data_IF_227405901231
#
_entry.id   IF_227405901231
#
_cell.length_a   1.000
_cell.length_b   1.000
_cell.length_c   1.000
_cell.angle_alpha   90.00
_cell.angle_beta   90.00
_cell.angle_gamma   90.00
#
_symmetry.space_group_name_H-M   'P 1'
#
loop_
_entity.id
_entity.type
_entity.pdbx_description
1 polymer ?
#
# COMPACT_ATOMS: atom_id res chain seq x y z
N UNK A 1 0.03 -27.99 -19.65
CA UNK A 1 -1.28 -28.44 -19.20
C UNK A 1 -1.98 -27.07 -18.90
N UNK A 2 -3.17 -26.61 -19.49
CA UNK A 2 -3.95 -25.46 -18.77
C UNK A 2 -4.63 -25.61 -17.52
N UNK A 3 -4.11 -25.21 -16.52
CA UNK A 3 -4.24 -25.03 -15.03
C UNK A 3 -6.13 -24.79 -15.15
N UNK A 4 -6.81 -25.74 -14.88
CA UNK A 4 -8.84 -25.16 -15.19
C UNK A 4 -8.64 -23.59 -14.03
N UNK A 5 -9.76 -22.95 -14.22
CA UNK A 5 -9.92 -21.27 -13.68
C UNK A 5 -10.08 -21.66 -12.24
N UNK A 6 -11.31 -22.98 -12.27
CA UNK A 6 -11.47 -23.48 -10.48
C UNK A 6 -9.80 -23.83 -9.65
N UNK A 7 -8.80 -24.49 -10.74
CA UNK A 7 -7.71 -24.57 -9.67
C UNK A 7 -6.76 -23.53 -9.49
N UNK A 8 -6.64 -22.41 -10.18
CA UNK A 8 -6.13 -20.87 -10.01
C UNK A 8 -7.18 -20.08 -9.01
N UNK A 9 -8.16 -20.55 -9.07
CA UNK A 9 -9.46 -19.38 -7.98
C UNK A 9 -8.68 -20.11 -6.35
N UNK A 10 -9.20 -21.63 -6.17
CA UNK A 10 -8.79 -22.34 -5.29
C UNK A 10 -7.10 -21.94 -4.44
N UNK A 11 -5.93 -22.29 -5.62
CA UNK A 11 -4.90 -21.42 -5.45
C UNK A 11 -5.03 -20.59 -4.60
N UNK A 12 -5.28 -19.31 -5.28
CA UNK A 12 -5.24 -17.70 -4.88
C UNK A 12 -5.80 -17.85 -3.88
N UNK A 13 -7.20 -18.26 -3.38
CA UNK A 13 -7.81 -18.14 -2.24
C UNK A 13 -6.83 -18.29 -1.20
N UNK A 14 -6.25 -20.35 -1.16
CA UNK A 14 -5.43 -20.56 -0.05
C UNK A 14 -4.13 -19.50 0.19
N UNK A 15 -3.30 -18.89 -0.89
CA UNK A 15 -2.39 -18.23 -0.79
C UNK A 15 -2.70 -16.87 0.15
N UNK A 16 -4.05 -16.13 -0.60
CA UNK A 16 -4.58 -15.00 0.10
C UNK A 16 -4.84 -15.19 1.82
N UNK A 17 -5.53 -16.11 1.90
CA UNK A 17 -5.68 -16.81 3.47
C UNK A 17 -4.72 -16.88 4.34
N UNK A 18 -3.68 -17.88 3.38
CA UNK A 18 -2.36 -17.90 4.61
C UNK A 18 -1.83 -17.02 4.71
N UNK A 19 -1.53 -16.14 4.13
CA UNK A 19 -0.65 -14.45 3.71
C UNK A 19 -1.46 -13.49 4.91
N UNK A 20 -2.87 -13.74 5.16
CA UNK A 20 -3.48 -12.80 5.87
C UNK A 20 -3.41 -13.63 7.38
N UNK A 21 -3.27 -14.80 7.59
CA UNK A 21 -3.10 -15.60 8.67
C UNK A 21 -1.80 -15.20 9.29
N UNK A 22 -0.86 -15.19 8.86
CA UNK A 22 0.67 -14.72 8.68
C UNK A 22 1.15 -13.47 8.83
N UNK A 23 0.01 -12.81 8.68
CA UNK A 23 0.05 -11.13 8.71
C UNK A 23 -0.41 -11.08 10.11
N UNK A 24 -1.23 -11.93 10.82
CA UNK A 24 -1.99 -11.59 12.16
C UNK A 24 -0.99 -11.98 12.87
N UNK A 25 -0.83 -13.37 12.86
CA UNK A 25 0.89 -14.05 13.95
C UNK A 25 1.60 -12.93 13.42
N UNK A 26 2.09 -12.16 12.81
CA UNK A 26 3.78 -11.56 12.92
C UNK A 26 3.14 -10.25 14.12
N UNK A 27 2.01 -9.90 13.76
CA UNK A 27 1.60 -8.69 14.31
C UNK A 27 1.31 -8.76 16.00
N UNK A 28 0.93 -10.34 16.27
CA UNK A 28 0.75 -10.63 17.64
C UNK A 28 1.62 -10.82 18.52
N UNK A 29 2.51 -11.32 17.74
CA UNK A 29 4.25 -11.48 18.16
C UNK A 29 5.21 -10.60 18.20
N UNK A 30 5.29 -9.08 17.23
CA UNK A 30 6.17 -8.06 17.49
C UNK A 30 5.13 -7.34 18.34
N UNK A 31 4.10 -6.99 18.08
CA UNK A 31 3.28 -5.61 18.91
C UNK A 31 3.57 -5.79 20.07
N UNK A 32 3.68 -7.33 21.27
CA UNK A 32 4.26 -6.84 22.83
C UNK A 32 5.78 -6.44 22.60
N UNK A 33 6.70 -7.06 21.57
CA UNK A 33 7.82 -6.51 21.83
C UNK A 33 7.85 -5.21 21.88
N UNK A 34 7.42 -4.87 20.47
CA UNK A 34 7.66 -2.97 20.20
C UNK A 34 7.26 -2.29 21.13
N UNK A 35 5.65 -2.54 21.82
CA UNK A 35 6.01 -1.73 22.88
C UNK A 35 6.88 -1.84 23.95
N UNK A 36 7.15 -3.06 24.54
CA UNK A 36 8.08 -3.45 25.58
C UNK A 36 9.27 -2.20 25.12
N UNK A 37 9.84 -2.25 24.13
CA UNK A 37 10.87 -1.82 23.95
C UNK A 37 10.93 -0.40 23.76
N UNK A 38 10.13 0.70 22.97
CA UNK A 38 9.88 2.03 22.60
C UNK A 38 8.50 2.62 23.66
N UNK A 39 7.74 1.61 24.67
CA UNK A 39 6.80 2.24 25.51
C UNK A 39 5.41 2.38 24.60
N UNK A 40 4.61 2.83 25.26
CA UNK A 40 3.21 2.84 24.96
C UNK A 40 2.86 3.95 24.17
N UNK A 41 3.18 5.53 24.48
CA UNK A 41 3.51 6.49 23.94
C UNK A 41 4.08 6.49 22.34
N UNK A 42 5.38 6.01 22.30
CA UNK A 42 5.85 6.09 21.40
C UNK A 42 5.23 5.29 20.14
N UNK A 43 4.94 3.94 20.97
CA UNK A 43 3.99 3.01 20.13
C UNK A 43 2.37 3.46 19.84
N UNK A 44 1.94 4.93 20.45
CA UNK A 44 0.78 5.52 19.85
C UNK A 44 1.10 6.54 19.12
N UNK A 45 2.39 7.17 18.82
CA UNK A 45 2.81 7.81 18.10
C UNK A 45 2.82 6.57 16.48
N UNK A 46 3.54 5.88 16.49
CA UNK A 46 3.56 4.86 15.43
C UNK A 46 2.02 4.66 14.75
N UNK A 47 1.36 4.19 15.83
CA UNK A 47 0.00 3.84 14.94
C UNK A 47 -1.23 4.80 14.75
N UNK A 48 -0.87 5.72 15.13
CA UNK A 48 -1.87 7.01 14.76
C UNK A 48 -0.83 7.33 13.33
N UNK A 49 0.78 8.14 13.17
CA UNK A 49 1.17 7.88 11.58
C UNK A 49 0.81 7.25 10.75
N UNK A 50 0.72 5.56 11.17
CA UNK A 50 0.42 4.50 10.10
C UNK A 50 -0.97 4.61 9.71
N UNK A 51 -2.10 5.23 10.89
CA UNK A 51 -3.76 5.56 10.16
C UNK A 51 -3.67 6.80 10.18
N UNK A 52 -2.85 7.66 10.07
CA UNK A 52 -3.26 9.52 9.18
C UNK A 52 -2.87 8.49 7.68
N UNK A 53 -1.62 7.93 7.55
CA UNK A 53 -1.51 7.17 6.18
C UNK A 53 -2.27 6.93 5.54
N UNK A 54 -3.53 5.94 6.02
CA UNK A 54 -4.26 5.61 5.39
C UNK A 54 -5.64 6.15 5.05
N UNK A 55 -5.35 7.69 5.45
CA UNK A 55 -6.52 8.39 4.97
C UNK A 55 -6.22 8.84 3.43
N UNK A 56 -4.94 9.11 2.72
CA UNK A 56 -4.69 9.46 1.50
C UNK A 56 -4.92 8.20 0.26
N UNK A 57 -5.47 6.96 1.43
CA UNK A 57 -5.69 6.02 0.40
C UNK A 57 -6.76 6.38 -0.44
N UNK A 58 -7.61 6.82 0.66
CA UNK A 58 -9.42 7.92 0.37
C UNK A 58 -9.01 8.77 -0.98
N UNK A 59 -7.73 9.47 -0.83
CA UNK A 59 -7.89 10.40 -1.95
C UNK A 59 -7.58 9.64 -3.29
N UNK A 60 -7.24 8.30 -3.48
CA UNK A 60 -6.84 7.64 -4.46
C UNK A 60 -8.16 7.48 -5.29
N UNK A 61 -8.48 8.06 -6.34
CA UNK A 61 -9.51 7.57 -7.46
C UNK A 61 -9.78 5.93 -7.89
N UNK A 62 -9.32 5.59 -7.10
CA UNK A 62 -9.45 3.93 -7.25
C UNK A 62 -8.50 3.44 -8.35
N UNK A 63 -7.28 3.82 -8.94
CA UNK A 63 -6.42 3.52 -9.84
C UNK A 63 -5.60 2.05 -9.42
N UNK A 64 -5.39 1.93 -8.36
CA UNK A 64 -5.49 0.18 -7.85
C UNK A 64 -6.23 -0.71 -8.49
N UNK A 65 -7.43 -1.00 -8.45
CA UNK A 65 -8.69 -1.70 -9.05
C UNK A 65 -8.71 -1.42 -10.75
N UNK A 66 -8.51 0.45 -11.18
CA UNK A 66 -8.58 0.10 -12.45
C UNK A 66 -7.30 -0.31 -13.31
N UNK A 67 -6.27 -0.21 -12.73
CA UNK A 67 -5.04 -1.38 -13.46
C UNK A 67 -5.23 -2.55 -13.93
N UNK A 68 -5.67 -3.08 -12.37
CA UNK A 68 -6.35 -4.76 -12.38
C UNK A 68 -7.09 -5.00 -13.72
N UNK A 69 -7.93 -4.29 -13.58
CA UNK A 69 -9.12 -4.79 -14.45
C UNK A 69 -8.78 -4.99 -15.88
N UNK A 70 -8.20 -3.44 -16.44
CA UNK A 70 -7.53 -3.23 -18.02
C UNK A 70 -6.90 -3.81 -18.29
N UNK A 71 -5.74 -3.91 -17.57
CA UNK A 71 -4.35 -4.82 -17.84
C UNK A 71 -4.69 -6.34 -17.63
N UNK A 72 -5.95 -6.95 -17.20
CA UNK A 72 -6.20 -8.58 -17.07
C UNK A 72 -6.79 -8.80 -18.47
N UNK A 73 -8.16 -7.17 -18.99
CA UNK A 73 -8.62 -7.17 -20.39
C UNK A 73 -8.38 -7.15 -21.27
N UNK A 74 -6.80 -6.41 -21.52
CA UNK A 74 -6.06 -6.25 -22.87
C UNK A 74 -5.24 -7.35 -22.74
N UNK A 75 -4.74 -8.31 -21.76
CA UNK A 75 -3.55 -9.19 -21.82
C UNK A 75 -4.66 -10.34 -22.86
N UNK A 76 -5.67 -10.53 -21.78
CA UNK A 76 -6.79 -11.55 -22.36
C UNK A 76 -7.19 -11.28 -24.06
N UNK A 77 -6.95 -10.35 -24.55
CA UNK A 77 -7.09 -9.77 -26.13
C UNK A 77 -5.55 -9.46 -26.37
N UNK A 78 -4.52 -10.21 -26.10
CA UNK A 78 -3.29 -10.16 -26.44
C UNK A 78 -2.94 -9.01 -27.11
N UNK A 79 -3.39 -7.77 -26.45
CA UNK A 79 -3.52 -6.31 -26.79
C UNK A 79 -1.93 -5.93 -25.99
N UNK A 80 -1.17 -6.61 -26.18
CA UNK A 80 0.23 -6.29 -25.41
C UNK A 80 0.38 -4.12 -25.15
N UNK A 81 0.08 -3.85 -26.02
CA UNK A 81 0.46 -2.39 -26.59
C UNK A 81 -0.45 -1.10 -25.64
N UNK A 82 -1.84 -1.70 -25.42
CA UNK A 82 -2.47 -1.33 -25.00
C UNK A 82 -2.47 -1.58 -22.98
N UNK A 83 -1.92 -2.84 -23.14
CA UNK A 83 -1.37 -3.20 -21.41
C UNK A 83 0.05 -2.37 -21.44
N UNK A 84 0.77 -1.87 -21.83
CA UNK A 84 1.56 -0.76 -21.87
C UNK A 84 1.31 0.29 -21.87
N UNK A 85 0.78 0.64 -22.22
CA UNK A 85 -0.31 2.10 -22.20
C UNK A 85 -0.69 2.13 -20.89
N UNK A 86 -1.27 1.03 -20.46
CA UNK A 86 -1.97 1.37 -18.87
C UNK A 86 -1.00 1.45 -17.89
N UNK A 87 -0.06 0.69 -18.53
CA UNK A 87 0.87 0.43 -16.90
C UNK A 87 1.55 2.11 -16.83
N UNK A 88 2.08 2.37 -18.36
CA UNK A 88 2.91 3.75 -18.13
C UNK A 88 2.12 5.07 -18.13
N UNK A 89 0.77 5.18 -18.47
CA UNK A 89 -0.16 5.90 -17.97
C UNK A 89 -0.06 5.85 -15.85
N UNK A 90 -0.65 4.69 -15.46
CA UNK A 90 -0.77 4.07 -14.57
C UNK A 90 0.65 4.73 -13.44
N UNK A 91 1.94 4.60 -13.66
CA UNK A 91 2.98 5.30 -13.93
C UNK A 91 3.02 6.45 -13.15
N UNK A 92 2.63 7.64 -14.31
CA UNK A 92 2.90 8.65 -14.21
C UNK A 92 2.17 9.51 -13.60
N UNK A 93 0.66 9.07 -13.46
CA UNK A 93 -0.43 9.09 -12.91
C UNK A 93 0.11 8.87 -10.98
N UNK A 94 0.26 7.73 -10.78
CA UNK A 94 0.77 7.81 -9.94
C UNK A 94 2.02 8.54 -9.13
N UNK A 95 3.07 8.48 -9.83
CA UNK A 95 3.96 10.06 -9.12
C UNK A 95 3.82 11.43 -9.22
N UNK A 96 2.23 11.58 -10.27
CA UNK A 96 2.06 12.96 -10.53
C UNK A 96 1.49 13.05 -8.60
N UNK A 97 0.40 11.97 -8.29
CA UNK A 97 -0.23 11.73 -7.12
C UNK A 97 0.15 11.98 -5.84
N UNK A 98 1.68 10.95 -6.17
CA UNK A 98 2.59 11.06 -4.88
C UNK A 98 3.65 12.68 -4.60
N UNK A 99 3.53 13.25 -5.69
CA UNK A 99 3.79 14.73 -5.84
C UNK A 99 2.56 15.56 -5.01
N UNK A 100 1.47 15.84 -5.41
CA UNK A 100 0.74 16.13 -4.55
C UNK A 100 0.62 15.82 -3.16
N UNK A 101 0.00 14.22 -2.81
CA UNK A 101 0.11 14.28 -1.53
C UNK A 101 1.56 14.34 -0.60
N UNK A 102 2.54 14.81 -1.14
CA UNK A 102 3.68 15.48 -0.72
C UNK A 102 3.56 16.81 -0.45
N UNK A 103 3.13 17.82 -1.38
CA UNK A 103 2.68 19.40 -1.42
C UNK A 103 2.01 19.01 -0.26
N UNK A 104 0.73 18.73 -0.48
CA UNK A 104 -0.46 18.64 0.95
C UNK A 104 0.04 18.58 2.42
N UNK A 105 0.84 17.08 2.28
CA UNK A 105 1.52 17.15 3.70
C UNK A 105 2.38 18.16 4.53
N UNK A 106 3.56 19.09 3.35
CA UNK A 106 4.42 20.09 3.50
C UNK A 106 3.68 21.24 4.10
N UNK A 107 2.46 21.55 3.42
CA UNK A 107 1.38 22.58 3.89
C UNK A 107 0.36 22.50 5.09
N UNK A 108 0.45 20.54 5.59
CA UNK A 108 -0.79 20.72 6.75
C UNK A 108 0.30 20.11 7.54
N UNK A 109 1.62 20.00 7.79
CA UNK A 109 2.05 19.07 8.62
C UNK A 109 2.10 20.18 9.84
N UNK A 110 1.94 21.38 10.02
CA UNK A 110 2.31 21.96 11.36
C UNK A 110 0.83 21.92 11.84
N UNK A 111 -0.20 21.61 11.12
CA UNK A 111 -1.55 21.91 11.63
C UNK A 111 -2.07 20.51 12.06
N UNK A 112 -1.80 19.12 11.26
CA UNK A 112 -1.60 18.32 11.51
C UNK A 112 -0.97 17.91 13.06
N UNK A 113 0.09 18.29 13.52
CA UNK A 113 0.91 18.08 14.63
C UNK A 113 0.65 18.75 15.77
N UNK A 114 0.11 20.25 15.47
CA UNK A 114 -0.59 21.12 16.13
C UNK A 114 -2.26 21.04 16.95
N UNK A 115 -3.10 19.98 16.10
CA UNK A 115 -4.51 19.08 16.50
C UNK A 115 -3.81 17.66 17.50
N UNK A 116 -3.47 17.18 16.72
CA UNK A 116 -2.93 15.97 17.72
C UNK A 116 -2.20 16.12 19.27
N UNK A 117 -1.85 17.30 19.83
CA UNK A 117 -2.05 17.80 20.78
C UNK A 117 -0.17 17.13 21.79
N UNK A 118 0.22 17.06 21.04
CA UNK A 118 1.35 15.25 21.35
C UNK A 118 2.59 16.64 22.32
N UNK A 119 3.21 15.79 23.83
CA UNK A 119 3.94 16.45 24.54
C UNK A 119 5.34 17.29 23.64
N UNK A 120 5.62 18.39 23.78
CA UNK A 120 6.55 19.12 22.68
C UNK A 120 8.32 18.01 22.77
N UNK A 121 8.24 17.38 23.48
CA UNK A 121 9.49 16.76 23.95
C UNK A 121 9.65 15.71 22.76
N UNK A 122 8.56 15.54 22.15
CA UNK A 122 8.42 14.32 21.43
C UNK A 122 8.36 14.89 20.02
N UNK A 123 8.62 16.38 19.48
CA UNK A 123 8.16 16.64 18.38
C UNK A 123 8.82 16.44 17.21
N UNK A 124 10.19 16.12 17.69
CA UNK A 124 11.25 15.94 16.76
C UNK A 124 10.90 14.00 15.91
N UNK A 125 10.45 13.46 17.10
CA UNK A 125 10.48 12.29 16.95
C UNK A 125 9.03 12.09 15.91
N UNK A 126 8.00 12.89 15.91
CA UNK A 126 6.82 12.74 15.59
C UNK A 126 6.91 13.44 14.25
N UNK A 127 7.47 14.37 13.73
CA UNK A 127 7.90 14.58 12.49
C UNK A 127 8.90 13.95 11.66
N UNK A 128 9.82 13.12 12.23
CA UNK A 128 10.48 11.84 11.44
C UNK A 128 9.32 10.49 11.19
N UNK A 129 8.74 10.60 11.94
CA UNK A 129 8.03 9.30 11.97
C UNK A 129 6.77 9.15 11.20
N UNK A 130 5.47 10.32 11.04
CA UNK A 130 4.86 10.90 10.02
C UNK A 130 5.40 11.49 8.21
N UNK A 131 6.63 12.22 8.42
CA UNK A 131 7.39 12.19 7.35
C UNK A 131 7.76 10.61 6.76
N UNK A 132 8.57 9.66 7.49
CA UNK A 132 8.78 8.50 7.31
C UNK A 132 7.83 7.57 7.11
N UNK A 133 6.91 7.44 7.47
CA UNK A 133 5.59 6.88 7.04
C UNK A 133 4.83 7.10 5.66
N UNK A 134 5.14 8.82 5.53
CA UNK A 134 4.60 9.05 4.37
C UNK A 134 5.51 8.60 2.75
N UNK A 135 7.09 8.48 3.41
CA UNK A 135 7.85 7.92 2.54
C UNK A 135 7.46 6.33 2.34
N UNK A 136 7.27 5.77 2.89
CA UNK A 136 6.41 4.14 3.03
C UNK A 136 5.58 4.41 1.90
N UNK A 137 4.16 5.09 2.07
CA UNK A 137 3.32 5.09 1.21
C UNK A 137 3.73 6.00 -0.01
N UNK A 138 4.37 7.02 -0.32
CA UNK A 138 4.63 7.39 -1.51
C UNK A 138 5.48 5.83 -2.50
N UNK A 139 6.54 5.49 -1.70
CA UNK A 139 7.22 4.52 -2.13
C UNK A 139 6.36 3.22 -2.92
N UNK A 140 5.60 2.89 -2.01
CA UNK A 140 4.68 1.91 -2.37
C UNK A 140 3.50 2.50 -3.45
N UNK A 141 3.10 3.38 -3.29
CA UNK A 141 1.77 3.89 -4.32
C UNK A 141 2.25 4.27 -5.61
N UNK A 142 3.49 5.01 -5.55
CA UNK A 142 4.72 5.34 -6.46
C UNK A 142 4.60 4.56 -7.71
N UNK A 143 4.97 2.77 -7.22
CA UNK A 143 5.19 1.78 -8.12
C UNK A 143 3.73 0.74 -8.04
N UNK A 144 2.78 1.43 -7.35
CA UNK A 144 1.62 0.12 -6.72
C UNK A 144 1.40 -0.40 -8.33
N UNK A 145 1.38 0.09 -9.76
CA UNK A 145 1.32 -0.55 -11.03
C UNK A 145 1.97 -1.74 -11.17
N UNK A 146 3.47 -1.82 -10.69
CA UNK A 146 4.07 -3.41 -10.69
C UNK A 146 3.65 -4.35 -9.51
N UNK A 147 2.59 -4.08 -8.89
CA UNK A 147 1.67 -4.88 -7.81
C UNK A 147 0.44 -5.50 -8.98
N UNK A 148 -0.39 -3.94 -9.62
CA UNK A 148 -1.43 -4.26 -10.14
C UNK A 148 -1.08 -5.41 -11.43
N UNK A 149 0.11 -5.01 -12.19
CA UNK A 149 0.17 -5.83 -13.09
C UNK A 149 0.29 -7.31 -12.57
N UNK A 150 0.59 -7.67 -11.99
CA UNK A 150 0.92 -8.92 -11.43
C UNK A 150 -0.62 -9.50 -11.11
N UNK A 151 -1.28 -9.22 -10.45
CA UNK A 151 -3.20 -8.79 -9.99
C UNK A 151 -3.81 -8.99 -11.05
N UNK A 152 -3.26 -8.00 -12.44
CA UNK A 152 -4.46 -8.46 -13.49
C UNK A 152 -3.28 -9.39 -14.25
N UNK A 153 -2.35 -10.02 -13.94
CA UNK A 153 -2.20 -11.48 -15.00
C UNK A 153 -2.78 -12.35 -13.93
N UNK A 154 -3.57 -12.67 -13.12
CA UNK A 154 -3.80 -13.19 -11.87
C UNK A 154 -2.90 -14.16 -11.33
N UNK A 155 -2.11 -13.43 -11.20
CA UNK A 155 -0.58 -13.89 -10.29
C UNK A 155 -0.70 -13.81 -8.55
N UNK A 156 -1.74 -13.41 -7.79
CA UNK A 156 -1.74 -13.29 -6.35
C UNK A 156 -0.62 -14.39 -5.63
N UNK A 157 -0.35 -15.11 -6.29
CA UNK A 157 0.30 -16.24 -5.62
C UNK A 157 1.70 -15.68 -5.67
N UNK A 158 1.99 -14.99 -6.34
CA UNK A 158 3.16 -14.18 -6.61
C UNK A 158 3.25 -13.40 -5.49
N UNK A 159 2.44 -12.55 -5.81
CA UNK A 159 2.26 -11.07 -4.51
C UNK A 159 2.42 -11.82 -3.65
N UNK A 160 1.61 -12.56 -2.94
CA UNK A 160 1.39 -12.90 -1.61
C UNK A 160 3.23 -13.62 -1.01
N UNK A 161 3.49 -14.92 -1.66
CA UNK A 161 5.08 -15.10 -1.89
C UNK A 161 5.73 -14.31 -1.54
N UNK A 162 5.92 -12.99 -2.54
CA UNK A 162 6.71 -11.73 -1.88
C UNK A 162 6.27 -11.37 -0.60
N UNK A 163 5.51 -11.22 -0.16
CA UNK A 163 4.96 -10.48 1.01
C UNK A 163 5.48 -11.56 2.20
N UNK A 164 5.52 -12.86 2.15
CA UNK A 164 5.67 -13.64 2.83
C UNK A 164 7.53 -13.65 3.26
N UNK A 165 8.00 -13.84 1.93
CA UNK A 165 9.57 -13.63 2.21
C UNK A 165 9.94 -12.16 2.45
N UNK A 166 9.49 -11.08 2.27
CA UNK A 166 9.51 -9.54 2.77
C UNK A 166 9.76 -9.73 3.86
N UNK A 167 8.34 -9.93 4.87
CA UNK A 167 7.76 -9.95 5.92
C UNK A 167 8.59 -10.61 7.04
N UNK A 168 9.62 -12.06 6.56
CA UNK A 168 10.49 -12.33 7.49
C UNK A 168 11.65 -11.31 7.95
N UNK A 169 12.93 -10.61 6.74
CA UNK A 169 13.81 -9.58 7.09
C UNK A 169 13.31 -8.44 7.89
N UNK A 170 11.68 -8.19 7.62
CA UNK A 170 11.29 -6.86 8.07
C UNK A 170 11.11 -7.36 9.61
N UNK A 171 10.36 -8.40 9.99
CA UNK A 171 10.53 -9.09 11.61
C UNK A 171 12.00 -9.02 12.12
N UNK A 172 12.52 -9.26 11.08
CA UNK A 172 14.00 -9.34 11.44
C UNK A 172 15.22 -8.01 11.98
N UNK A 173 14.56 -7.10 11.22
CA UNK A 173 15.17 -5.66 11.27
C UNK A 173 14.27 -4.48 12.21
N UNK A 174 13.05 -5.32 12.64
CA UNK A 174 12.11 -4.44 13.94
C UNK A 174 13.08 -5.16 14.88
N UNK A 175 13.00 -6.23 15.00
CA UNK A 175 14.34 -6.55 16.20
C UNK A 175 15.23 -6.10 16.44
N UNK A 176 16.39 -5.99 15.17
CA UNK A 176 17.57 -5.70 15.68
C UNK A 176 17.03 -3.96 15.74
N UNK A 177 16.65 -3.04 15.06
CA UNK A 177 16.73 -2.02 15.08
C UNK A 177 16.34 -1.61 16.48
N UNK A 178 15.55 -2.03 17.28
CA UNK A 178 15.06 -1.91 18.68
C UNK A 178 15.94 -2.69 19.62
N UNK A 179 16.68 -3.33 19.30
CA UNK A 179 17.46 -4.04 20.54
C UNK A 179 18.50 -3.71 20.19
N UNK A 180 19.16 -2.46 19.30
CA UNK A 180 20.07 -1.79 19.14
C UNK A 180 19.70 -0.32 19.36
N UNK A 181 18.79 -0.28 19.90
CA UNK A 181 17.84 1.31 20.65
C UNK A 181 17.60 2.34 19.82
N UNK A 182 17.58 2.24 18.71
CA UNK A 182 16.68 3.25 17.63
C UNK A 182 15.65 3.56 17.70
N UNK A 183 14.70 3.18 18.86
CA UNK A 183 12.92 3.27 18.64
C UNK A 183 12.42 3.91 17.34
N UNK A 184 11.86 4.74 17.97
CA UNK A 184 10.48 4.89 16.64
C UNK A 184 11.82 5.21 14.80
N UNK A 185 13.11 5.79 15.03
CA UNK A 185 13.43 5.69 14.33
C UNK A 185 13.84 4.79 13.29
N UNK A 186 14.35 3.60 14.40
CA UNK A 186 14.48 2.47 13.55
C UNK A 186 13.03 1.85 13.26
N UNK A 187 12.47 1.48 13.70
CA UNK A 187 10.72 1.04 12.83
C UNK A 187 10.81 1.95 11.20
N UNK A 188 10.92 3.18 11.74
CA UNK A 188 10.77 3.91 10.22
C UNK A 188 12.29 3.26 9.11
N UNK A 189 13.17 3.35 9.27
CA UNK A 189 14.20 3.14 8.36
C UNK A 189 13.82 1.75 7.79
N UNK A 190 13.60 1.10 9.28
CA UNK A 190 12.98 -0.38 8.79
C UNK A 190 11.68 -0.41 8.08
N UNK A 191 10.71 0.36 8.14
CA UNK A 191 9.66 0.08 6.80
C UNK A 191 10.01 1.04 5.49
N UNK A 192 10.93 1.62 5.77
CA UNK A 192 11.47 2.42 4.34
C UNK A 192 12.20 1.42 3.58
N UNK A 193 13.04 0.41 4.19
CA UNK A 193 14.02 -0.68 3.34
C UNK A 193 13.41 -1.73 3.21
N UNK A 194 11.55 -2.06 3.80
CA UNK A 194 11.08 -2.92 3.41
C UNK A 194 9.67 -2.62 2.13
N UNK A 195 9.93 -1.34 2.19
CA UNK A 195 8.88 -0.80 1.10
C UNK A 195 9.31 -1.12 -0.19
N UNK A 196 11.11 -0.10 -0.42
CA UNK A 196 12.13 -0.01 -1.36
C UNK A 196 12.36 -1.78 -1.50
N UNK A 197 12.39 -2.73 -1.07
CA UNK A 197 12.39 -4.09 -1.49
C UNK A 197 11.54 -5.07 -1.81
N UNK A 198 10.11 -4.19 -1.39
CA UNK A 198 8.96 -4.88 -1.69
C UNK A 198 8.69 -4.98 -3.35
N UNK A 199 8.81 -3.19 -3.54
CA UNK A 199 8.74 -2.14 -4.71
C UNK A 199 9.56 -3.22 -6.01
N UNK A 200 11.15 -2.96 -5.57
CA UNK A 200 11.89 -3.95 -6.82
C UNK A 200 11.43 -5.51 -6.72
N UNK A 201 10.71 -6.21 -5.64
CA UNK A 201 10.43 -7.55 -6.08
C UNK A 201 9.38 -7.51 -6.81
N UNK A 202 8.27 -6.73 -6.65
CA UNK A 202 7.08 -6.75 -7.58
C UNK A 202 7.70 -6.21 -9.18
N UNK A 203 8.51 -5.13 -9.06
CA UNK A 203 8.82 -5.13 -10.35
C UNK A 203 9.71 -6.23 -11.41
N UNK A 204 10.69 -6.53 -10.45
CA UNK A 204 11.09 -7.87 -11.03
C UNK A 204 10.35 -9.13 -11.47
N UNK A 205 9.46 -9.40 -10.87
CA UNK A 205 8.35 -10.45 -10.94
C UNK A 205 7.51 -9.99 -12.12
N UNK A 206 7.25 -8.62 -11.99
CA UNK A 206 6.61 -8.21 -13.37
C UNK A 206 7.00 -8.06 -14.64
N UNK A 207 8.02 -7.95 -14.91
CA UNK A 207 8.94 -7.80 -15.91
C UNK A 207 9.05 -9.50 -16.01
N UNK A 208 9.83 -10.47 -15.22
CA UNK A 208 9.91 -11.76 -15.28
C UNK A 208 8.98 -12.78 -15.87
N UNK A 209 7.49 -12.01 -15.94
CA UNK A 209 6.24 -12.70 -16.22
C UNK A 209 5.35 -11.94 -17.15
N UNK A 210 5.77 -10.30 -17.18
CA UNK A 210 5.16 -10.25 -18.04
C UNK A 210 6.84 -9.51 -18.82
N UNK A 211 7.54 -10.31 -20.40
CA UNK A 211 8.67 -9.82 -20.45
C UNK A 211 8.50 -8.83 -22.05
N UNK A 212 6.99 -8.80 -22.44
CA UNK A 212 6.98 -7.88 -23.01
C UNK A 212 6.71 -6.19 -22.03
N UNK A 213 6.40 -5.98 -21.42
CA UNK A 213 6.44 -4.79 -20.36
C UNK A 213 7.77 -3.78 -20.83
N UNK A 214 6.95 -2.42 -21.15
CA UNK A 214 8.16 -1.35 -21.45
C UNK A 214 8.06 -0.49 -21.04
N UNK A 215 8.81 0.60 -20.12
CA UNK A 215 8.55 1.63 -19.21
C UNK A 215 8.87 2.63 -20.55
N UNK A 216 8.35 3.62 -21.02
CA UNK A 216 8.41 4.37 -21.43
C UNK A 216 7.40 5.66 -21.90
N UNK A 217 7.60 7.18 -21.90
CA UNK A 217 7.13 8.12 -21.15
C UNK A 217 5.88 8.04 -22.76
N UNK A 218 6.33 7.45 -24.14
CA UNK A 218 5.90 7.26 -25.33
C UNK A 218 4.40 6.87 -25.53
N UNK A 219 4.29 5.56 -23.91
CA UNK A 219 3.09 4.71 -23.44
C UNK A 219 1.96 5.27 -23.09
N UNK A 220 2.34 6.94 -22.93
CA UNK A 220 1.08 7.73 -22.10
C UNK A 220 0.54 7.90 -23.10
N UNK A 221 -1.07 7.44 -22.69
CA UNK A 221 -2.44 7.82 -23.35
C UNK A 221 -3.42 8.38 -22.23
N UNK A 222 -3.72 9.68 -22.61
CA UNK A 222 -4.53 10.39 -22.21
C UNK A 222 -6.18 9.73 -22.34
N UNK A 223 -6.56 9.21 -23.20
CA UNK A 223 -7.61 8.20 -23.81
C UNK A 223 -7.60 7.10 -22.42
N UNK A 224 -6.37 6.48 -22.44
CA UNK A 224 -6.27 5.22 -20.89
C UNK A 224 -6.59 6.28 -19.35
N UNK A 225 -5.87 7.25 -19.74
CA UNK A 225 -6.18 8.03 -18.81
C UNK A 225 -7.83 8.36 -18.50
N UNK A 226 -8.41 8.44 -19.32
CA UNK A 226 -10.04 9.26 -18.93
C UNK A 226 -10.75 7.80 -18.47
N UNK A 227 -10.39 6.50 -18.83
CA UNK A 227 -10.69 4.82 -18.48
C UNK A 227 -10.73 4.82 -17.41
N UNK A 228 -9.32 4.67 -17.08
CA UNK A 228 -8.83 4.58 -15.58
C UNK A 228 -9.41 5.65 -14.41
N UNK A 229 -9.22 6.65 -14.61
CA UNK A 229 -9.93 7.02 -13.90
C UNK A 229 -12.08 7.32 -13.87
N UNK A 230 -12.43 7.12 -15.02
CA UNK A 230 -13.73 6.95 -15.19
C UNK A 230 -13.90 5.44 -14.38
N UNK A 231 -13.31 4.24 -14.53
CA UNK A 231 -13.65 3.04 -13.68
C UNK A 231 -13.40 3.09 -12.27
N UNK A 232 -12.09 4.01 -12.15
CA UNK A 232 -11.49 3.82 -10.87
C UNK A 232 -12.25 4.85 -9.72
N UNK A 233 -12.95 5.87 -10.00
CA UNK A 233 -13.75 6.38 -9.67
C UNK A 233 -15.14 6.01 -8.82
N UNK A 234 -15.78 5.05 -9.70
CA UNK A 234 -16.91 4.14 -9.67
C UNK A 234 -16.50 3.56 -8.37
N UNK A 235 -15.20 2.71 -8.05
CA UNK A 235 -15.14 1.94 -7.48
C UNK A 235 -14.64 2.36 -6.25
N UNK A 236 -13.89 3.76 -6.32
CA UNK A 236 -14.41 4.51 -4.93
C UNK A 236 -15.22 4.96 -4.19
N UNK A 237 -16.41 5.57 -4.97
CA UNK A 237 -17.46 5.74 -4.74
C UNK A 237 -18.11 4.36 -3.62
N UNK A 238 -18.18 3.39 -4.51
CA UNK A 238 -18.73 2.26 -3.92
C UNK A 238 -17.85 1.75 -2.10
N UNK A 239 -16.68 1.70 -2.41
CA UNK A 239 -15.52 1.83 -1.24
C UNK A 239 -15.89 2.52 -0.21
N UNK A 240 -15.70 4.01 -0.37
CA UNK A 240 -16.60 5.13 0.61
C UNK A 240 -18.02 4.63 1.26
N UNK A 241 -18.46 4.04 0.19
CA UNK A 241 -20.42 3.89 0.84
C UNK A 241 -19.87 2.47 1.21
N UNK A 242 -19.35 1.58 1.43
CA UNK A 242 -19.06 0.64 2.24
C UNK A 242 -18.56 0.76 3.32
N UNK A 243 -17.25 1.72 3.51
CA UNK A 243 -16.84 2.09 4.57
C UNK A 243 -17.48 2.95 5.26
N UNK A 244 -18.80 3.73 5.01
CA UNK A 244 -19.89 4.39 5.70
C UNK A 244 -20.41 3.45 6.39
N UNK A 245 -21.00 2.74 5.61
CA UNK A 245 -21.88 1.51 6.17
C UNK A 245 -21.56 0.45 7.13
N UNK A 246 -20.36 0.17 7.03
CA UNK A 246 -19.65 -0.50 8.43
C UNK A 246 -19.47 0.50 9.93
N UNK A 247 -19.16 1.71 9.30
CA UNK A 247 -18.46 2.27 10.41
C UNK A 247 -20.08 3.28 10.86
N UNK A 248 -21.30 3.23 10.50
CA UNK A 248 -22.50 4.02 10.32
C UNK A 248 -23.35 2.89 11.73
N UNK A 249 -23.08 1.94 11.71
CA UNK A 249 -23.54 1.14 12.80
C UNK A 249 -22.84 1.40 14.23
N UNK A 250 -21.54 1.28 14.17
CA UNK A 250 -20.48 1.62 14.99
C UNK A 250 -21.01 3.05 16.15
N UNK A 251 -21.05 3.73 15.14
CA UNK A 251 -21.37 5.46 15.41
C UNK A 251 -22.84 5.63 15.99
N UNK A 252 -23.79 4.89 15.28
CA UNK A 252 -25.16 4.78 15.69
C UNK A 252 -25.17 3.72 16.95
N UNK A 253 -24.51 2.56 17.35
CA UNK A 253 -24.55 2.27 18.47
C UNK A 253 -23.65 3.05 19.80
N UNK A 254 -22.64 4.07 19.21
CA UNK A 254 -22.31 4.92 20.18
C UNK A 254 -23.10 6.23 20.52
N UNK A 255 -23.61 6.20 19.91
CA UNK A 255 -24.67 7.07 20.25
C UNK A 255 -26.08 6.78 20.94
N UNK A 256 -26.49 5.54 20.93
CA UNK A 256 -27.66 5.29 21.17
C UNK A 256 -27.62 4.89 22.77
N UNK A 257 -26.39 4.28 23.07
CA UNK A 257 -26.09 3.20 24.38
C UNK A 257 -25.51 4.48 25.14
N UNK A 258 -25.16 6.02 24.92
CA UNK A 258 -24.88 6.98 26.10
C UNK A 258 -26.27 7.89 25.73
#
# INVERSE_FOLDING_TARGET
MTETTSKKIIRNTIFSSAGFFWSYLLSFLLTPFIIHRIGIEAFGIWAIANTAINFFIFLDPGFGSSYVKYIAEYNTKKDYKTVNNVINTGLVFSLLFCVVVLGVYLLLKDFIIGFLKFSPEHYEDILFTFFGILMVFIINYAFTVFKSTLAGLQRMDVINIIFVIVSIPSSIGIIMFLSLGYGLKGLVCNSIMVAIVTVISYAVYAYKIFPQMSIHPKFFSSEILRKLWGFGFKVQIAGFSEFINRQLDKILLGYLLN
#
